data_IF_151527470480
#
_entry.id   IF_151527470480
#
_cell.length_a   1.000
_cell.length_b   1.000
_cell.length_c   1.000
_cell.angle_alpha   90.00
_cell.angle_beta   90.00
_cell.angle_gamma   90.00
#
_symmetry.space_group_name_H-M   'P 1'
#
loop_
_entity.id
_entity.type
_entity.pdbx_description
1 polymer ?
#
# COMPACT_ATOMS: atom_id res chain seq x y z
N UNK A 1 -13.92 -5.21 12.10
CA UNK A 1 -13.98 -4.83 10.96
C UNK A 1 -12.79 -3.82 11.64
N UNK A 2 -11.48 -4.37 10.49
CA UNK A 2 -10.34 -3.80 10.65
C UNK A 2 -10.21 -2.32 10.20
N UNK A 3 -9.41 -1.73 10.93
CA UNK A 3 -9.34 -0.34 10.88
C UNK A 3 -8.60 -0.09 9.19
N UNK A 4 -9.04 1.20 8.67
CA UNK A 4 -8.34 1.25 7.67
C UNK A 4 -8.10 2.55 7.53
N UNK A 5 -6.78 3.06 6.94
CA UNK A 5 -6.08 4.05 7.26
C UNK A 5 -5.98 4.59 5.09
N UNK A 6 -6.33 5.93 5.17
CA UNK A 6 -6.47 6.42 3.90
C UNK A 6 -5.02 7.17 3.84
N UNK A 7 -4.30 6.98 2.93
CA UNK A 7 -2.82 7.90 2.72
C UNK A 7 -3.40 8.71 1.21
N UNK A 8 -3.07 9.95 1.10
CA UNK A 8 -3.02 10.78 -0.50
C UNK A 8 -1.67 10.54 -0.63
N UNK A 9 -1.58 9.91 -1.82
CA UNK A 9 -0.06 10.70 -2.31
C UNK A 9 0.15 11.84 -3.22
N UNK A 10 1.00 12.36 -2.74
CA UNK A 10 1.24 13.49 -3.25
C UNK A 10 2.69 13.48 -3.82
N UNK A 11 2.81 14.24 -5.02
CA UNK A 11 4.15 14.10 -5.84
C UNK A 11 5.07 12.59 -5.75
N UNK A 12 4.10 11.67 -6.01
CA UNK A 12 4.14 10.06 -5.72
C UNK A 12 4.83 10.03 -4.99
N UNK A 13 4.76 10.48 -3.81
CA UNK A 13 4.95 9.72 -2.14
C UNK A 13 3.85 10.15 -1.51
N UNK A 14 4.03 9.56 -0.52
CA UNK A 14 2.78 9.09 1.07
C UNK A 14 3.81 9.19 2.50
N UNK A 15 2.76 10.23 2.97
CA UNK A 15 3.27 10.01 4.35
C UNK A 15 2.75 8.71 5.40
N UNK A 16 3.21 8.24 5.42
CA UNK A 16 3.45 6.64 5.91
C UNK A 16 3.08 6.73 7.34
N UNK A 17 4.11 7.81 8.36
CA UNK A 17 4.09 7.60 9.89
C UNK A 17 3.64 9.46 9.97
N UNK A 18 3.54 9.51 10.80
CA UNK A 18 3.57 11.45 11.17
C UNK A 18 4.91 11.80 10.36
N UNK A 19 6.01 11.03 10.63
CA UNK A 19 7.52 11.41 10.86
C UNK A 19 8.13 11.32 9.24
N UNK A 20 7.37 10.24 8.85
CA UNK A 20 8.29 9.55 7.45
C UNK A 20 7.11 9.96 6.04
N UNK A 21 8.18 10.29 5.14
CA UNK A 21 7.46 10.03 4.03
C UNK A 21 8.27 8.56 3.01
N UNK A 22 7.21 7.88 2.51
CA UNK A 22 8.06 7.09 1.20
C UNK A 22 7.72 7.22 0.36
N UNK A 23 8.20 7.14 -0.95
CA UNK A 23 8.02 6.60 -2.14
C UNK A 23 6.49 5.95 -2.57
N UNK A 24 5.72 6.03 -3.52
CA UNK A 24 4.60 5.18 -3.61
C UNK A 24 4.93 3.96 -4.00
N UNK A 25 5.78 3.65 -4.81
CA UNK A 25 6.23 2.44 -5.51
C UNK A 25 6.71 1.52 -4.02
N UNK A 26 6.84 2.02 -3.37
CA UNK A 26 7.66 0.98 -1.98
C UNK A 26 6.20 0.62 -1.64
N UNK A 27 4.93 1.03 -1.38
CA UNK A 27 3.60 0.79 -1.36
C UNK A 27 3.13 -0.84 -1.95
N UNK A 28 3.73 -1.01 -3.07
CA UNK A 28 3.32 -1.98 -3.90
C UNK A 28 4.22 -3.42 -3.46
N UNK A 29 4.85 -3.23 -2.06
CA UNK A 29 5.95 -4.54 -1.77
C UNK A 29 5.50 -4.27 0.24
N UNK A 30 4.52 -3.41 0.68
CA UNK A 30 3.82 -2.97 1.69
C UNK A 30 3.19 -4.66 2.43
N UNK A 31 3.31 -4.76 3.49
CA UNK A 31 1.93 -6.29 3.97
C UNK A 31 1.23 -5.53 4.38
N UNK A 32 1.18 -4.05 4.56
CA UNK A 32 -0.24 -3.54 5.17
C UNK A 32 -0.73 -2.77 3.63
N UNK A 33 -0.12 -2.76 2.91
CA UNK A 33 -0.81 -2.19 1.52
C UNK A 33 -1.65 -3.24 0.83
N UNK A 34 -3.07 -2.42 1.76
CA UNK A 34 -3.67 -3.37 1.13
C UNK A 34 -4.94 -3.13 0.09
N UNK A 35 -5.05 -2.05 -0.59
CA UNK A 35 -5.57 -1.61 -1.62
C UNK A 35 -5.16 -0.17 -2.12
N UNK A 36 -5.81 0.13 -3.04
CA UNK A 36 -4.79 1.65 -3.97
C UNK A 36 -5.75 2.20 -4.68
N UNK A 37 -6.19 3.27 -5.08
CA UNK A 37 -7.43 4.18 -5.66
C UNK A 37 -6.64 5.10 -6.47
N UNK A 38 -6.90 4.28 -7.51
CA UNK A 38 -6.14 5.14 -8.88
C UNK A 38 -8.02 5.58 -9.89
N UNK A 39 -8.03 6.63 -10.46
CA UNK A 39 -8.88 7.23 -11.10
C UNK A 39 -9.95 7.15 -10.09
N UNK A 40 -10.29 7.51 -8.96
CA UNK A 40 -11.35 7.16 -8.15
C UNK A 40 -11.85 5.91 -7.88
N UNK A 41 -11.75 4.81 -8.16
CA UNK A 41 -11.58 3.46 -8.40
C UNK A 41 -10.57 2.74 -7.25
N UNK A 42 -11.14 2.13 -6.13
CA UNK A 42 -10.29 1.80 -5.05
C UNK A 42 -9.97 -0.20 -5.52
N UNK A 43 -8.78 -0.68 -6.04
CA UNK A 43 -8.41 -1.86 -6.19
C UNK A 43 -7.35 -2.84 -4.94
N UNK A 44 -7.39 -3.80 -5.72
CA UNK A 44 -6.41 -4.84 -5.14
C UNK A 44 -5.14 -3.83 -5.13
N UNK A 45 -4.52 -3.91 -3.92
CA UNK A 45 -3.00 -3.36 -4.08
C UNK A 45 -2.00 -4.68 -4.90
N UNK A 46 -0.85 -4.16 -5.71
CA UNK A 46 0.08 -5.30 -6.23
C UNK A 46 0.86 -5.61 -5.02
N UNK A 47 0.81 -5.49 -4.20
CA UNK A 47 1.27 -6.52 -2.59
C UNK A 47 0.41 -7.55 -2.07
N UNK A 48 -0.72 -7.66 -2.93
CA UNK A 48 -1.51 -9.10 -2.80
C UNK A 48 -1.06 -9.22 -3.47
N UNK A 49 0.06 -9.49 -4.68
CA UNK A 49 0.87 -10.68 -5.53
C UNK A 49 1.66 -11.46 -4.24
N UNK A 50 2.14 -11.02 -3.15
CA UNK A 50 2.81 -11.64 -2.65
C UNK A 50 2.45 -12.19 -1.27
N UNK A 51 0.85 -12.15 -1.17
CA UNK A 51 0.23 -12.71 -0.18
C UNK A 51 -0.55 -13.76 -0.88
N UNK A 52 0.38 -15.07 0.28
CA UNK A 52 0.22 -16.12 0.12
C UNK A 52 -1.44 -16.75 -0.02
N UNK A 53 -1.90 -16.06 0.72
CA UNK A 53 -3.80 -16.43 0.64
C UNK A 53 -4.20 -15.86 -0.23
N UNK A 54 -4.25 -14.43 -1.33
CA UNK A 54 -4.92 -13.63 -1.91
C UNK A 54 -4.53 -13.81 -3.39
N UNK A 55 -2.93 -14.08 -3.42
CA UNK A 55 -2.08 -14.58 -5.07
C UNK A 55 -2.82 -13.34 -5.84
N UNK A 56 -3.38 -13.22 -5.81
CA UNK A 56 -4.39 -11.59 -6.40
C UNK A 56 -3.63 -10.43 -6.65
N UNK A 57 -2.98 -10.24 -7.93
CA UNK A 57 -2.07 -8.66 -8.42
C UNK A 57 -2.85 -8.55 -9.98
N UNK A 58 -3.17 -7.34 -10.40
CA UNK A 58 -3.56 -7.06 -11.15
C UNK A 58 -2.15 -5.92 -11.47
N UNK A 59 -1.88 -5.85 -12.75
CA UNK A 59 -0.22 -4.85 -12.50
C UNK A 59 -1.00 -3.60 -12.55
N UNK A 60 -0.45 -2.84 -11.67
CA UNK A 60 -1.00 -1.24 -11.19
C UNK A 60 0.10 -0.27 -11.95
N UNK A 61 0.05 0.47 -12.24
CA UNK A 61 1.24 1.74 -12.49
C UNK A 61 0.78 2.62 -11.35
N UNK A 62 2.07 2.85 -10.58
CA UNK A 62 2.10 3.15 -9.04
C UNK A 62 2.10 4.43 -9.41
N UNK A 63 2.44 5.06 -10.41
CA UNK A 63 2.54 6.72 -10.37
C UNK A 63 1.29 7.04 -10.52
N UNK A 64 0.21 6.32 -10.95
CA UNK A 64 -1.15 7.14 -11.44
C UNK A 64 -1.95 6.83 -9.90
N UNK A 65 -1.18 6.36 -9.03
CA UNK A 65 -2.42 6.62 -7.58
C UNK A 65 -2.17 7.51 -7.16
N UNK A 66 -3.47 7.69 -6.44
CA UNK A 66 -3.71 8.81 -6.17
C UNK A 66 -4.25 8.85 -4.34
N UNK A 67 -4.45 7.20 -3.80
CA UNK A 67 -4.30 6.74 -2.27
C UNK A 67 -4.43 5.69 -2.24
N UNK A 68 -2.97 5.25 -1.24
CA UNK A 68 -3.16 4.03 -0.28
C UNK A 68 -3.99 3.49 0.23
N UNK A 69 -4.72 2.33 0.67
CA UNK A 69 -5.60 2.09 1.89
C UNK A 69 -4.84 0.87 2.13
N UNK A 70 -4.11 1.62 3.97
CA UNK A 70 -3.36 0.31 4.25
C UNK A 70 -4.52 0.08 5.59
N UNK A 71 -4.12 -1.54 5.92
CA UNK A 71 -5.16 -2.26 6.93
C UNK A 71 -4.13 -2.52 8.33
N UNK A 72 -3.54 -1.33 8.26
CA UNK A 72 -3.00 -1.37 10.03
C UNK A 72 -3.06 -0.38 10.94
N UNK A 73 -3.42 -0.22 12.13
CA UNK A 73 -4.00 0.25 13.17
C UNK A 73 -3.47 1.57 13.48
N UNK A 74 -2.22 1.74 13.21
CA UNK A 74 -1.57 2.89 14.21
C UNK A 74 -0.29 3.33 13.19
N UNK A 75 -0.30 3.53 12.07
CA UNK A 75 1.07 4.10 11.52
C UNK A 75 2.01 3.25 11.57
N UNK A 76 2.21 1.92 11.61
CA UNK A 76 3.42 0.42 11.72
C UNK A 76 4.36 1.03 11.13
N UNK A 77 4.25 2.02 10.03
CA UNK A 77 5.42 2.36 9.26
C UNK A 77 5.07 1.64 7.57
N UNK A 78 5.87 1.75 7.14
CA UNK A 78 6.61 0.84 5.58
C UNK A 78 7.22 -0.55 6.31
N UNK A 79 6.90 -1.69 5.92
CA UNK A 79 7.17 -2.99 6.14
C UNK A 79 7.46 -3.89 4.95
N UNK A 80 8.46 -4.03 4.29
CA UNK A 80 8.54 -5.12 2.99
C UNK A 80 8.15 -6.32 3.52
N UNK A 81 7.13 -6.70 2.45
CA UNK A 81 6.10 -7.97 2.39
C UNK A 81 7.54 -9.27 2.01
N UNK A 82 8.81 -8.64 1.60
CA UNK A 82 10.24 -9.75 0.85
C UNK A 82 10.63 -10.11 2.25
N UNK A 83 10.57 -9.28 3.67
CA UNK A 83 11.47 -9.71 4.35
C UNK A 83 10.53 -10.27 5.70
N UNK A 84 9.66 -10.80 5.23
CA UNK A 84 8.80 -11.58 6.01
C UNK A 84 8.20 -13.24 5.53
N UNK A 85 8.58 -13.04 4.16
CA UNK A 85 9.07 -14.79 3.82
C UNK A 85 10.19 -15.37 3.75
N UNK A 86 11.11 -14.91 4.71
CA UNK A 86 12.11 -15.31 5.00
C UNK A 86 12.46 -16.63 6.24
#
# INVERSE_FOLDING_TARGET
>A
MSEVRRLAVAGGRVQCTPYETVPVDRCGFCVHSARVVVRGREMPSPARAYCSRCRDARPIDMAKVEEIVCDDLSGEGFRNIANIIS
#
